data_IF_525741194436
#
_entry.id   IF_525741194436
#
_cell.length_a   1.000
_cell.length_b   1.000
_cell.length_c   1.000
_cell.angle_alpha   90.00
_cell.angle_beta   90.00
_cell.angle_gamma   90.00
#
_symmetry.space_group_name_H-M   'P 1'
#
loop_
_entity.id
_entity.type
_entity.pdbx_description
1 polymer ?
#
# COMPACT_ATOMS: atom_id res chain seq x y z
N UNK A 1 -7.37 -6.24 15.93
CA UNK A 1 -8.38 -5.44 14.89
C UNK A 1 -9.59 -6.62 14.80
N UNK A 2 -10.88 -5.87 15.55
CA UNK A 2 -12.02 -6.85 16.12
C UNK A 2 -11.99 -8.75 16.30
N UNK A 3 -10.86 -8.67 16.87
CA UNK A 3 -11.17 -10.32 17.52
C UNK A 3 -12.17 -10.96 18.00
N UNK A 4 -12.89 -11.52 17.47
CA UNK A 4 -14.29 -12.58 18.04
C UNK A 4 -13.87 -13.81 18.97
N UNK A 5 -12.80 -14.30 19.18
CA UNK A 5 -11.93 -15.05 19.90
C UNK A 5 -11.59 -15.27 21.18
N UNK A 6 -10.94 -15.73 21.51
CA UNK A 6 -10.12 -15.90 22.58
C UNK A 6 -9.00 -14.84 22.69
N UNK A 7 -8.42 -14.57 21.78
CA UNK A 7 -7.16 -13.74 21.60
C UNK A 7 -6.48 -12.22 22.40
N UNK A 8 -7.79 -11.57 22.24
CA UNK A 8 -7.43 -10.94 23.48
C UNK A 8 -7.38 -11.36 25.43
N UNK A 9 -7.79 -12.28 25.44
CA UNK A 9 -7.84 -12.95 26.89
C UNK A 9 -6.03 -13.61 26.46
N UNK A 10 -6.36 -14.60 26.08
CA UNK A 10 -4.75 -15.18 25.54
C UNK A 10 -3.43 -13.63 25.86
N UNK A 11 -3.39 -12.79 25.22
CA UNK A 11 -2.82 -11.69 24.97
C UNK A 11 -2.22 -11.33 26.48
N UNK A 12 -3.84 -10.82 27.28
CA UNK A 12 -3.53 -10.32 28.84
C UNK A 12 -3.15 -11.27 29.39
N UNK A 13 -3.58 -12.90 29.05
CA UNK A 13 -2.59 -13.49 30.76
C UNK A 13 -1.01 -13.59 30.34
N UNK A 14 -0.79 -13.65 29.32
CA UNK A 14 0.40 -13.64 28.83
C UNK A 14 1.75 -11.79 29.40
N UNK A 15 0.70 -10.88 28.92
CA UNK A 15 0.94 -10.09 29.46
C UNK A 15 2.31 -9.58 30.13
N UNK A 16 3.29 -9.37 30.01
CA UNK A 16 4.28 -8.51 30.55
C UNK A 16 4.12 -6.67 30.57
N UNK A 17 4.84 -6.42 31.85
CA UNK A 17 5.86 -5.01 31.49
C UNK A 17 5.80 -3.91 30.06
N UNK A 18 6.06 -4.95 29.39
CA UNK A 18 6.60 -4.79 27.68
C UNK A 18 5.78 -4.60 27.06
N UNK A 19 4.24 -5.11 27.09
CA UNK A 19 3.11 -5.73 26.47
C UNK A 19 2.11 -4.75 26.21
N UNK A 20 1.78 -3.59 25.26
CA UNK A 20 0.82 -3.06 24.67
C UNK A 20 0.06 -3.84 23.79
N UNK A 21 -1.24 -4.14 24.67
CA UNK A 21 -1.95 -4.57 23.68
C UNK A 21 -3.44 -3.15 23.43
N UNK A 22 -3.11 -3.17 22.08
CA UNK A 22 -4.34 -2.09 21.10
C UNK A 22 -5.14 -2.29 21.04
N UNK A 23 -6.65 -2.40 21.09
CA UNK A 23 -8.25 -3.39 20.94
C UNK A 23 -8.87 -2.49 19.80
N UNK A 24 -8.97 -2.35 18.62
CA UNK A 24 -9.58 -1.85 17.69
C UNK A 24 -11.33 -2.00 17.79
N UNK A 25 -12.07 -1.35 17.82
CA UNK A 25 -13.15 -1.44 17.42
C UNK A 25 -14.19 -2.29 17.12
N UNK A 26 -13.68 -2.43 15.95
CA UNK A 26 -14.11 -3.81 14.36
C UNK A 26 -12.53 -3.85 14.01
N UNK A 27 -13.23 -4.74 12.57
CA UNK A 27 -11.62 -4.96 12.06
C UNK A 27 -11.82 -4.12 11.05
N UNK A 28 -11.13 -3.53 11.31
CA UNK A 28 -10.21 -2.43 9.59
C UNK A 28 -9.20 -2.73 9.13
N UNK A 29 -8.62 -4.11 9.03
CA UNK A 29 -7.80 -4.41 7.81
C UNK A 29 -6.62 -4.66 8.94
N UNK A 30 -5.78 -5.38 7.92
CA UNK A 30 -4.08 -6.19 8.40
C UNK A 30 -3.21 -3.97 8.03
N UNK A 31 -3.77 -3.33 7.35
CA UNK A 31 -2.27 -2.35 7.02
C UNK A 31 -3.10 -1.11 8.54
N UNK A 32 -4.04 -1.50 8.77
CA UNK A 32 -5.10 -0.46 9.63
C UNK A 32 -4.21 -1.14 10.95
N UNK A 33 -4.60 -2.25 11.19
CA UNK A 33 -3.47 -2.96 12.36
C UNK A 33 -2.14 -2.84 12.66
N UNK A 34 -1.45 -3.09 11.69
CA UNK A 34 0.02 -2.81 11.63
C UNK A 34 0.42 -0.95 12.18
N UNK A 35 -0.64 0.00 11.38
CA UNK A 35 -0.47 1.61 11.85
C UNK A 35 -0.62 1.73 13.90
N UNK A 36 -1.59 1.03 14.23
CA UNK A 36 -2.08 1.06 14.91
C UNK A 36 -1.00 0.83 16.10
N UNK A 37 -0.67 -0.67 15.69
CA UNK A 37 0.67 -1.00 16.57
C UNK A 37 2.13 -0.54 16.01
N UNK A 38 2.65 0.79 15.11
CA UNK A 38 3.39 1.22 15.12
C UNK A 38 2.99 2.86 16.15
N UNK A 39 2.34 2.98 15.87
CA UNK A 39 1.40 4.85 16.37
C UNK A 39 1.65 4.19 18.25
N UNK A 40 1.52 2.84 18.48
CA UNK A 40 1.88 2.43 19.84
C UNK A 40 3.11 2.17 20.72
N UNK A 41 3.71 1.30 19.20
CA UNK A 41 5.09 1.05 19.75
C UNK A 41 6.31 2.69 20.12
N UNK A 42 7.08 2.14 20.95
CA UNK A 42 8.13 3.09 21.43
C UNK A 42 9.44 3.22 21.00
N UNK A 43 10.12 2.07 20.53
CA UNK A 43 11.25 1.47 20.39
C UNK A 43 11.77 2.25 18.92
N UNK A 44 13.13 2.58 19.17
CA UNK A 44 13.55 3.19 18.39
C UNK A 44 14.03 2.79 16.67
N UNK A 45 13.63 1.02 16.75
CA UNK A 45 13.33 0.56 15.17
C UNK A 45 12.13 -0.31 15.81
N UNK A 46 11.11 -0.46 14.67
CA UNK A 46 10.05 -1.22 14.86
C UNK A 46 10.52 -2.74 13.76
N UNK A 47 10.09 -3.40 14.40
CA UNK A 47 9.80 -4.95 13.70
C UNK A 47 8.11 -4.72 13.39
N UNK A 48 7.67 -5.45 11.79
CA UNK A 48 6.31 -5.75 11.77
C UNK A 48 6.53 -7.47 11.29
N UNK A 49 5.87 -8.30 12.47
CA UNK A 49 5.47 -9.87 12.22
C UNK A 49 4.07 -9.75 12.45
N UNK A 50 3.76 -11.41 11.70
CA UNK A 50 2.09 -11.60 11.93
C UNK A 50 2.20 -13.07 12.83
N UNK A 51 1.12 -12.63 13.76
CA UNK A 51 0.46 -13.55 15.19
C UNK A 51 0.15 -14.79 14.49
N UNK A 52 1.00 -15.36 12.91
CA UNK A 52 0.51 -16.60 13.04
C UNK A 52 1.52 -17.84 12.63
N UNK A 53 2.60 -17.61 13.87
CA UNK A 53 3.79 -18.23 13.43
C UNK A 53 4.37 -18.90 12.83
N UNK A 54 4.25 -18.07 11.51
CA UNK A 54 4.43 -18.76 9.91
C UNK A 54 5.75 -17.78 10.38
N UNK A 55 6.59 -16.48 10.63
CA UNK A 55 7.29 -15.92 10.48
C UNK A 55 8.14 -16.32 12.10
N UNK A 56 9.94 -16.62 12.07
CA UNK A 56 10.21 -16.78 13.11
C UNK A 56 10.76 -15.35 13.84
N UNK A 57 10.54 -15.13 15.04
CA UNK A 57 11.05 -14.34 16.15
C UNK A 57 12.71 -13.76 16.48
N UNK A 58 13.24 -14.94 16.60
CA UNK A 58 14.27 -15.23 16.41
C UNK A 58 15.59 -14.28 15.24
N UNK A 59 14.78 -14.13 14.18
CA UNK A 59 15.49 -13.63 13.31
C UNK A 59 15.74 -12.42 12.95
N UNK A 60 14.53 -11.37 14.40
CA UNK A 60 14.52 -10.25 14.47
C UNK A 60 16.05 -9.28 14.37
N UNK A 61 16.96 -10.11 15.42
CA UNK A 61 17.87 -9.39 16.14
C UNK A 61 18.77 -9.21 15.23
N UNK A 62 19.05 -10.57 13.97
CA UNK A 62 20.47 -10.64 13.10
C UNK A 62 19.75 -9.68 11.71
N UNK A 63 18.42 -9.28 11.58
CA UNK A 63 18.01 -8.36 10.88
C UNK A 63 18.34 -6.88 11.23
N UNK A 64 17.89 -6.37 12.79
CA UNK A 64 18.19 -5.24 13.90
C UNK A 64 20.09 -5.19 13.51
N UNK A 65 20.79 -6.29 13.76
CA UNK A 65 22.07 -5.99 13.53
C UNK A 65 22.61 -5.35 12.12
N UNK A 66 21.88 -6.12 10.98
CA UNK A 66 22.11 -5.67 9.84
C UNK A 66 21.72 -4.12 9.53
N UNK A 67 20.53 -4.12 9.87
CA UNK A 67 20.37 -2.67 10.07
C UNK A 67 21.32 -1.30 10.33
N UNK A 68 21.18 -1.83 11.30
CA UNK A 68 22.46 -0.88 12.24
C UNK A 68 23.91 -0.85 11.55
N UNK A 69 24.43 -1.85 11.50
CA UNK A 69 26.05 -2.26 10.56
C UNK A 69 26.49 -1.23 9.00
N UNK A 70 25.13 -1.76 8.01
CA UNK A 70 24.92 -0.86 7.01
C UNK A 70 24.33 0.01 6.99
N UNK A 71 23.70 0.82 7.74
CA UNK A 71 23.35 1.86 7.66
C UNK A 71 22.12 1.96 7.09
N UNK A 72 20.95 0.84 6.69
CA UNK A 72 19.63 0.43 6.10
C UNK A 72 18.71 1.00 6.85
N UNK A 73 17.43 1.43 6.33
CA UNK A 73 16.69 2.25 7.00
C UNK A 73 15.64 1.01 6.73
N UNK A 74 15.67 0.03 5.96
CA UNK A 74 14.48 -1.41 5.89
C UNK A 74 15.36 -2.32 5.73
N UNK A 75 14.90 -3.49 6.78
CA UNK A 75 15.43 -4.80 6.11
C UNK A 75 14.35 -5.84 5.91
N UNK A 76 14.05 -6.28 5.02
CA UNK A 76 12.69 -7.09 4.41
C UNK A 76 13.20 -8.12 4.68
N UNK A 77 12.24 -9.51 5.28
CA UNK A 77 12.44 -10.95 5.11
C UNK A 77 12.24 -11.29 3.62
N UNK A 78 12.60 -12.41 3.29
CA UNK A 78 12.67 -13.06 1.88
C UNK A 78 12.47 -14.98 2.67
N UNK A 79 11.52 -15.29 2.66
CA UNK A 79 11.19 -16.62 2.57
C UNK A 79 11.70 -17.53 1.70
N UNK A 80 12.54 -17.73 1.51
CA UNK A 80 13.70 -18.85 0.38
C UNK A 80 13.12 -20.42 0.24
N UNK A 81 12.36 -20.56 1.28
CA UNK A 81 12.25 -22.18 1.40
C UNK A 81 10.63 -22.44 1.91
N UNK A 82 9.22 -21.46 0.94
CA UNK A 82 8.38 -21.73 1.16
C UNK A 82 7.47 -23.28 0.97
N UNK A 83 7.02 -23.78 2.04
CA UNK A 83 6.24 -24.86 1.44
C UNK A 83 5.02 -24.95 1.27
N UNK A 84 4.56 -23.80 0.33
CA UNK A 84 3.44 -23.50 -0.13
C UNK A 84 3.14 -24.17 -1.53
N UNK A 85 2.00 -24.78 -2.41
CA UNK A 85 1.59 -25.41 -3.14
C UNK A 85 2.26 -24.57 -4.07
N UNK A 86 3.05 -25.84 -5.31
CA UNK A 86 3.83 -25.04 -6.46
C UNK A 86 3.43 -24.17 -7.02
N UNK A 87 2.21 -24.72 -8.00
CA UNK A 87 1.69 -24.19 -9.21
C UNK A 87 0.53 -23.25 -8.95
N UNK A 88 -0.26 -23.51 -8.12
CA UNK A 88 -1.01 -22.42 -7.32
C UNK A 88 -0.63 -21.12 -6.44
N UNK A 89 0.47 -21.34 -6.17
CA UNK A 89 0.59 -19.89 -5.60
C UNK A 89 1.84 -19.75 -5.97
N UNK A 90 3.08 -20.15 -6.07
CA UNK A 90 4.37 -19.76 -6.16
C UNK A 90 4.58 -19.33 -8.05
N UNK A 91 3.71 -19.79 -9.26
CA UNK A 91 4.14 -18.84 -9.84
C UNK A 91 3.27 -17.73 -9.92
N UNK A 92 1.66 -17.24 -9.58
CA UNK A 92 1.36 -16.27 -9.36
C UNK A 92 2.06 -15.03 -8.74
N UNK A 93 2.42 -15.49 -7.84
CA UNK A 93 3.48 -14.55 -6.56
C UNK A 93 4.75 -14.03 -7.59
N UNK A 94 5.43 -15.27 -8.13
CA UNK A 94 6.34 -14.26 -9.22
C UNK A 94 6.04 -13.39 -10.03
N UNK A 95 4.99 -13.73 -10.64
CA UNK A 95 4.83 -12.85 -11.86
C UNK A 95 3.91 -11.71 -11.45
N UNK A 96 3.64 -11.91 -10.12
CA UNK A 96 2.87 -10.65 -9.33
C UNK A 96 4.39 -9.38 -9.14
N UNK A 97 5.38 -10.28 -8.35
CA UNK A 97 6.71 -9.79 -7.64
C UNK A 97 7.65 -8.71 -9.04
N UNK A 98 7.65 -9.96 -9.83
CA UNK A 98 8.12 -9.28 -11.10
C UNK A 98 7.55 -8.09 -11.85
N UNK A 99 6.27 -8.03 -12.17
CA UNK A 99 4.96 -6.88 -12.13
C UNK A 99 5.60 -5.84 -11.69
N UNK A 100 5.74 -6.27 -10.36
CA UNK A 100 5.97 -5.41 -9.44
C UNK A 100 7.06 -4.61 -9.38
N UNK A 101 8.53 -5.16 -9.14
CA UNK A 101 9.72 -4.31 -9.58
C UNK A 101 10.15 -3.88 -10.66
N UNK A 102 8.98 -4.49 -11.94
CA UNK A 102 9.77 -3.59 -13.33
C UNK A 102 8.78 -2.20 -13.06
N UNK A 103 7.10 -2.32 -12.74
CA UNK A 103 6.70 -1.17 -12.52
C UNK A 103 6.74 -0.35 -11.64
N UNK A 104 7.32 -0.76 -10.15
CA UNK A 104 7.79 0.33 -9.11
C UNK A 104 9.30 0.73 -8.67
N UNK A 105 10.34 -0.43 -9.44
CA UNK A 105 11.99 -0.28 -9.80
C UNK A 105 12.47 -0.44 -8.39
N UNK A 106 11.53 -0.83 -7.13
CA UNK A 106 11.84 -1.73 -5.88
C UNK A 106 12.28 -3.35 -6.20
N UNK A 107 13.76 -3.69 -6.08
CA UNK A 107 13.92 -5.03 -6.36
C UNK A 107 14.22 -6.01 -5.04
N UNK A 108 12.64 -6.19 -4.74
CA UNK A 108 12.79 -7.49 -4.08
C UNK A 108 12.17 -8.16 -3.98
N UNK A 109 12.64 -9.55 -3.58
CA UNK A 109 12.15 -10.96 -3.69
C UNK A 109 10.92 -11.07 -3.47
N UNK A 110 10.76 -11.11 -2.28
CA UNK A 110 9.15 -11.69 -1.32
C UNK A 110 8.63 -10.31 -0.86
N UNK A 111 7.86 -9.73 -1.52
CA UNK A 111 6.63 -7.98 -1.44
C UNK A 111 5.70 -9.27 -0.21
N UNK A 112 5.52 -10.05 0.13
CA UNK A 112 4.56 -10.57 0.78
C UNK A 112 5.17 -11.09 2.43
N UNK A 113 6.81 -11.22 2.53
CA UNK A 113 6.58 -11.58 4.23
C UNK A 113 6.40 -10.50 5.10
N UNK A 114 5.94 -10.29 6.04
CA UNK A 114 5.39 -9.70 6.84
C UNK A 114 6.71 -8.67 7.80
N UNK A 115 7.64 -10.20 8.13
CA UNK A 115 8.75 -9.57 9.18
C UNK A 115 9.94 -9.03 8.30
N UNK A 116 9.50 -7.38 8.77
CA UNK A 116 10.23 -6.40 8.40
C UNK A 116 10.62 -5.71 9.55
N UNK A 117 11.99 -5.24 9.49
CA UNK A 117 12.92 -4.23 10.46
C UNK A 117 13.06 -3.07 9.96
N UNK A 118 12.12 -1.88 10.73
CA UNK A 118 12.40 -0.39 9.96
C UNK A 118 13.35 0.68 11.65
N UNK A 119 13.94 1.64 10.38
CA UNK A 119 14.21 3.10 11.25
C UNK A 119 12.37 3.19 11.93
N UNK A 120 12.48 3.77 13.29
CA UNK A 120 10.86 4.62 13.12
C UNK A 120 10.56 4.94 12.34
N UNK A 121 11.03 6.45 12.19
CA UNK A 121 11.27 7.41 11.40
C UNK A 121 10.45 6.99 9.79
N UNK A 122 10.93 5.91 9.26
CA UNK A 122 10.33 5.48 8.06
C UNK A 122 8.82 4.66 8.64
N UNK A 123 8.75 3.82 9.61
CA UNK A 123 7.64 3.41 9.40
C UNK A 123 6.39 4.03 9.68
N UNK A 124 6.58 5.38 11.28
CA UNK A 124 6.02 6.48 11.08
C UNK A 124 5.18 6.94 9.82
N UNK A 125 6.38 7.46 8.86
CA UNK A 125 5.24 7.63 7.07
C UNK A 125 5.40 6.94 6.63
N UNK A 126 4.93 5.65 7.25
CA UNK A 126 4.16 4.56 5.94
C UNK A 126 2.86 4.59 4.95
N UNK A 127 2.60 5.74 5.82
CA UNK A 127 0.81 5.94 5.51
C UNK A 127 -0.09 4.71 5.60
N UNK A 128 -0.38 3.79 5.90
CA UNK A 128 -0.48 2.46 6.06
C UNK A 128 -1.96 2.39 5.83
N UNK A 129 -2.46 2.11 4.89
CA UNK A 129 -4.33 1.78 4.27
C UNK A 129 -4.61 1.22 3.78
N UNK A 130 -5.96 0.23 3.52
CA UNK A 130 -5.95 -0.24 2.65
C UNK A 130 -5.48 -1.76 2.63
N UNK A 131 -5.20 -2.14 1.60
CA UNK A 131 -4.21 -3.61 1.26
C UNK A 131 -2.74 -2.68 1.22
N UNK A 132 -2.26 -1.74 1.41
CA UNK A 132 -1.10 -1.14 0.86
C UNK A 132 0.07 -2.20 2.07
N UNK A 133 -0.37 -3.21 2.90
CA UNK A 133 0.83 -3.62 3.52
C UNK A 133 1.97 -4.35 2.90
N UNK A 134 1.41 -4.67 1.39
CA UNK A 134 1.85 -5.67 0.78
C UNK A 134 2.76 -4.56 -0.12
N UNK A 135 3.16 -3.63 -0.16
CA UNK A 135 3.66 -2.27 -0.76
C UNK A 135 4.48 -1.79 0.38
N UNK A 136 4.53 -2.37 1.27
CA UNK A 136 5.32 -1.19 2.27
C UNK A 136 6.50 -1.27 1.58
N UNK A 137 7.99 -2.10 1.40
CA UNK A 137 8.92 -1.59 0.48
C UNK A 137 9.13 -0.35 -0.20
N UNK A 138 7.80 -0.66 -1.50
CA UNK A 138 7.67 0.41 -2.29
C UNK A 138 7.17 1.82 -1.67
N UNK A 139 6.54 2.01 -0.68
CA UNK A 139 5.98 3.18 0.24
C UNK A 139 7.73 3.37 0.75
N UNK A 140 7.75 2.76 1.84
CA UNK A 140 9.76 3.33 2.23
C UNK A 140 10.38 3.74 1.22
N UNK A 141 10.88 3.24 -0.25
CA UNK A 141 11.31 3.59 -1.40
C UNK A 141 10.81 4.83 -1.54
N UNK A 142 9.60 5.47 -1.58
CA UNK A 142 9.00 6.25 -2.30
C UNK A 142 9.33 8.17 -1.44
N UNK A 143 9.42 7.10 0.05
CA UNK A 143 10.12 8.48 1.12
C UNK A 143 11.30 8.29 1.29
N UNK A 144 12.31 7.60 0.06
CA UNK A 144 13.54 7.63 -0.42
C UNK A 144 14.66 7.01 0.64
N UNK A 145 13.71 6.06 1.56
CA UNK A 145 14.74 4.91 2.32
C UNK A 145 15.44 4.02 1.86
N UNK A 146 16.58 3.51 2.42
CA UNK A 146 17.34 2.24 1.48
C UNK A 146 16.78 1.25 2.16
N UNK A 147 17.26 0.36 1.70
CA UNK A 147 15.96 -1.44 1.25
C UNK A 147 16.98 -2.34 0.93
N UNK A 148 17.18 -3.06 1.90
CA UNK A 148 17.58 -4.48 1.93
C UNK A 148 17.08 -5.71 2.06
N UNK A 149 17.21 -6.67 1.99
CA UNK A 149 16.58 -7.87 2.20
C UNK A 149 17.55 -9.07 2.54
N UNK A 150 17.03 -9.55 3.62
CA UNK A 150 17.84 -11.07 4.09
C UNK A 150 16.93 -12.42 4.10
N UNK A 151 17.41 -13.26 3.92
CA UNK A 151 16.60 -14.98 3.76
C UNK A 151 16.20 -15.15 5.33
N UNK A 152 14.87 -15.07 6.31
CA UNK A 152 14.18 -15.80 6.80
C UNK A 152 13.56 -16.87 6.69
N UNK A 153 13.20 -17.53 8.23
CA UNK A 153 12.91 -18.76 8.66
C UNK A 153 11.20 -18.70 8.41
N UNK A 154 10.46 -19.49 7.70
CA UNK A 154 9.26 -19.51 7.46
C UNK A 154 8.78 -21.32 7.58
N UNK A 155 7.69 -20.70 8.52
CA UNK A 155 7.08 -22.46 9.24
C UNK A 155 5.79 -22.44 8.75
N UNK A 156 5.54 -23.93 8.07
CA UNK A 156 4.07 -24.14 8.09
C UNK A 156 2.82 -23.52 8.84
N UNK A 157 1.78 -22.83 8.51
CA UNK A 157 0.84 -22.42 9.26
C UNK A 157 0.47 -23.28 10.21
N UNK A 158 -0.43 -23.47 11.08
CA UNK A 158 -0.04 -24.61 12.46
C UNK A 158 -2.13 -24.44 12.52
N UNK A 159 -2.08 -23.29 12.52
CA UNK A 159 -3.98 -22.76 13.06
C UNK A 159 -4.79 -21.80 11.52
N UNK A 160 -6.11 -22.25 11.53
CA UNK A 160 -6.25 -20.96 10.47
C UNK A 160 -6.44 -21.64 8.80
N UNK A 161 -7.40 -21.75 8.22
CA UNK A 161 -7.13 -21.56 6.89
C UNK A 161 -7.07 -20.58 6.15
N UNK A 162 -6.54 -20.58 4.51
CA UNK A 162 -5.93 -19.86 4.06
C UNK A 162 -6.93 -18.78 2.97
N UNK A 163 -6.79 -17.73 3.68
CA UNK A 163 -8.67 -16.98 2.59
C UNK A 163 -7.81 -16.61 1.62
N UNK A 164 -7.06 -17.22 0.55
CA UNK A 164 -6.93 -16.98 -0.82
C UNK A 164 -7.54 -17.41 -1.45
N UNK A 165 -7.98 -16.73 -2.67
CA UNK A 165 -9.57 -16.63 -3.48
C UNK A 165 -8.73 -15.98 -5.36
N UNK A 166 -9.46 -16.15 -6.07
CA UNK A 166 -9.13 -15.40 -7.21
C UNK A 166 -9.55 -13.96 -7.82
N UNK A 167 -10.73 -13.37 -6.33
CA UNK A 167 -10.74 -12.10 -6.37
C UNK A 167 -9.57 -11.54 -5.64
N UNK A 168 -8.73 -12.13 -4.83
CA UNK A 168 -7.59 -11.24 -4.72
C UNK A 168 -6.75 -10.49 -5.74
N UNK A 169 -6.13 -11.50 -7.04
CA UNK A 169 -5.88 -11.19 -7.95
C UNK A 169 -6.26 -9.63 -8.77
N UNK A 170 -7.75 -9.42 -8.67
CA UNK A 170 -8.22 -8.05 -9.12
C UNK A 170 -7.65 -6.97 -8.06
N UNK A 171 -7.38 -7.17 -6.93
CA UNK A 171 -7.38 -6.66 -5.88
C UNK A 171 -6.44 -6.20 -6.02
N UNK A 172 -5.09 -6.89 -5.88
CA UNK A 172 -3.12 -6.93 -6.67
C UNK A 172 -3.51 -6.20 -7.59
N UNK A 173 -4.21 -6.28 -8.75
CA UNK A 173 -3.97 -5.40 -9.33
C UNK A 173 -4.68 -4.15 -9.51
N UNK A 174 -4.86 -3.90 -8.70
CA UNK A 174 -5.80 -2.54 -8.62
C UNK A 174 -4.44 -1.70 -7.92
N UNK A 175 -4.41 -2.24 -6.50
CA UNK A 175 -3.08 -1.80 -5.49
C UNK A 175 -1.92 -1.71 -6.26
N UNK A 176 -1.81 -2.66 -7.67
CA UNK A 176 -0.32 -1.91 -8.42
C UNK A 176 -0.62 -1.02 -9.00
N UNK A 177 -1.55 -0.67 -9.60
CA UNK A 177 -2.03 0.49 -10.95
C UNK A 177 -2.12 1.84 -9.81
N UNK A 178 -2.50 1.54 -8.07
CA UNK A 178 -2.51 2.60 -7.58
C UNK A 178 -1.13 3.18 -7.26
N UNK A 179 0.19 2.04 -7.04
CA UNK A 179 1.26 2.62 -6.76
C UNK A 179 2.30 3.01 -7.69
N UNK A 180 1.60 2.36 -9.01
CA UNK A 180 2.46 2.54 -10.06
C UNK A 180 1.86 4.63 -10.30
N UNK A 181 1.00 4.78 -9.79
CA UNK A 181 0.15 6.26 -9.86
C UNK A 181 1.06 6.94 -8.92
N UNK A 182 1.36 6.42 -7.61
CA UNK A 182 1.63 7.35 -6.06
C UNK A 182 3.00 7.52 -6.59
N UNK A 183 3.60 6.43 -7.36
CA UNK A 183 4.90 6.37 -7.60
C UNK A 183 5.44 7.43 -8.35
N UNK A 184 4.79 7.58 -9.53
CA UNK A 184 5.36 8.67 -11.19
C UNK A 184 4.68 9.74 -10.94
N UNK A 185 3.23 9.95 -10.04
CA UNK A 185 2.34 10.77 -11.03
C UNK A 185 1.93 11.84 -9.23
N UNK A 186 1.85 11.16 -8.18
CA UNK A 186 1.43 11.30 -6.83
C UNK A 186 1.90 12.73 -6.37
N UNK A 187 3.08 13.73 -6.71
CA UNK A 187 3.48 15.00 -6.89
C UNK A 187 2.97 15.47 -7.97
N UNK A 188 2.87 15.32 -9.47
CA UNK A 188 2.24 15.48 -10.65
C UNK A 188 1.42 14.99 -11.31
N UNK A 189 0.09 14.90 -10.95
CA UNK A 189 -0.96 14.06 -11.24
C UNK A 189 -1.28 14.66 -12.51
N UNK A 190 -1.20 16.09 -12.72
CA UNK A 190 -1.53 16.84 -13.63
C UNK A 190 -0.84 16.64 -15.86
N UNK A 191 0.62 15.89 -14.88
CA UNK A 191 1.36 15.64 -15.84
C UNK A 191 1.13 14.30 -16.81
N UNK A 192 0.07 13.49 -16.09
CA UNK A 192 -0.79 12.30 -16.67
C UNK A 192 -2.05 12.36 -17.14
N UNK A 193 -2.88 13.12 -16.50
CA UNK A 193 -3.96 13.59 -17.06
C UNK A 193 -4.34 14.25 -17.92
N UNK A 194 -3.52 15.48 -17.81
CA UNK A 194 -3.28 17.01 -18.28
C UNK A 194 -2.39 16.22 -19.90
N UNK A 195 -1.69 15.74 -20.10
CA UNK A 195 -0.73 15.33 -21.42
C UNK A 195 -1.80 14.42 -21.94
N UNK A 196 -2.86 13.42 -21.55
CA UNK A 196 -3.74 12.83 -22.14
C UNK A 196 -5.07 13.61 -22.68
N UNK A 197 -5.36 14.39 -21.61
CA UNK A 197 -6.27 15.17 -22.11
C UNK A 197 -6.15 16.29 -23.52
N UNK A 198 -4.96 17.16 -23.24
CA UNK A 198 -4.49 17.72 -24.69
C UNK A 198 -4.40 17.07 -25.82
N UNK A 199 -3.80 15.87 -25.50
CA UNK A 199 -3.85 14.91 -27.08
C UNK A 199 -5.25 14.75 -27.05
N UNK A 200 -6.16 14.09 -26.62
CA UNK A 200 -7.33 13.58 -26.88
C UNK A 200 -8.32 15.07 -27.61
N UNK A 201 -8.50 16.10 -26.54
CA UNK A 201 -8.97 17.47 -27.16
C UNK A 201 -8.40 17.90 -27.79
N UNK A 202 -6.94 17.57 -28.49
CA UNK A 202 -6.41 18.26 -30.21
C UNK A 202 -7.35 17.72 -31.32
N UNK A 203 -6.67 15.95 -31.06
CA UNK A 203 -7.34 15.03 -31.86
C UNK A 203 -9.03 15.60 -32.01
N UNK A 204 -9.87 15.38 -31.35
CA UNK A 204 -10.68 15.91 -31.17
C UNK A 204 -11.65 17.32 -31.91
N UNK A 205 -10.54 18.24 -31.58
CA UNK A 205 -11.04 19.65 -31.95
C UNK A 205 -9.96 19.46 -33.63
N UNK A 206 -9.69 18.74 -33.99
CA UNK A 206 -9.08 18.62 -35.39
C UNK A 206 -9.86 17.76 -36.67
N UNK A 207 -10.19 16.55 -35.65
CA UNK A 207 -11.84 16.11 -36.44
C UNK A 207 -12.91 17.46 -36.62
N UNK A 208 -12.99 17.45 -35.43
CA UNK A 208 -14.44 18.50 -35.26
C UNK A 208 -14.21 20.04 -37.00
N UNK A 209 -12.87 20.35 -36.85
CA UNK A 209 -13.00 21.88 -37.60
C UNK A 209 -12.62 20.73 -39.41
N UNK A 210 -11.99 19.56 -39.18
CA UNK A 210 -12.27 19.07 -40.64
C UNK A 210 -13.34 18.51 -41.24
N UNK A 211 -14.06 18.24 -40.08
CA UNK A 211 -16.31 17.99 -40.78
C UNK A 211 -16.36 19.63 -40.85
N UNK A 212 -16.04 20.65 -40.18
CA UNK A 212 -17.15 21.57 -40.26
C UNK A 212 -16.33 22.29 -41.84
N UNK A 213 -15.27 22.07 -42.35
CA UNK A 213 -15.11 22.25 -43.48
C UNK A 213 -15.55 21.52 -44.53
N UNK A 214 -15.51 20.68 -44.13
CA UNK A 214 -16.46 19.55 -45.11
C UNK A 214 -17.83 19.93 -45.36
N UNK A 215 -18.55 20.31 -43.95
CA UNK A 215 -19.76 21.02 -44.27
C UNK A 215 -19.99 22.51 -44.72
N UNK A 216 -19.02 23.38 -44.74
CA UNK A 216 -18.84 24.63 -45.16
C UNK A 216 -18.60 24.57 -47.15
N UNK A 217 -18.05 23.04 -47.36
CA UNK A 217 -18.07 22.69 -48.89
C UNK A 217 -19.65 22.15 -49.04
N UNK A 218 -20.34 21.73 -48.60
CA UNK A 218 -21.90 21.64 -49.07
C UNK A 218 -21.85 20.13 -49.08
N UNK A 219 -20.27 19.30 -48.04
CA UNK A 219 -21.18 18.10 -47.74
C UNK A 219 -21.72 17.46 -46.78
N UNK A 220 -22.68 16.60 -46.79
CA UNK A 220 -23.70 16.23 -45.26
C UNK A 220 -22.36 15.34 -44.34
N UNK A 221 -22.64 16.04 -43.21
CA UNK A 221 -21.76 15.29 -42.02
C UNK A 221 -22.74 14.48 -40.99
N UNK A 222 -23.80 14.64 -40.91
CA UNK A 222 -24.53 14.18 -40.38
C UNK A 222 -24.59 12.37 -40.10
N UNK A 223 -24.50 12.01 -39.27
CA UNK A 223 -24.70 10.00 -39.17
C UNK A 223 -23.14 9.65 -39.41
N UNK A 224 -22.09 10.48 -39.89
CA UNK A 224 -20.50 9.95 -39.72
C UNK A 224 -20.66 9.59 -38.52
N UNK A 225 -19.88 8.34 -38.36
CA UNK A 225 -19.28 8.12 -36.95
C UNK A 225 -17.95 8.60 -36.31
N UNK A 226 -17.45 9.64 -37.78
CA UNK A 226 -16.45 10.11 -37.20
C UNK A 226 -16.81 11.74 -36.64
N UNK A 227 -18.11 12.10 -36.56
CA UNK A 227 -18.45 13.19 -35.81
C UNK A 227 -18.83 13.18 -34.34
N UNK A 228 -19.10 11.90 -34.25
CA UNK A 228 -19.44 11.48 -32.43
C UNK A 228 -17.89 10.96 -31.91
N UNK A 229 -17.15 10.62 -32.79
CA UNK A 229 -15.89 10.21 -32.59
C UNK A 229 -14.91 11.24 -31.96
N UNK A 230 -15.31 12.60 -32.81
CA UNK A 230 -14.23 13.76 -32.61
C UNK A 230 -14.99 14.83 -31.25
N UNK A 231 -16.74 14.34 -30.94
CA UNK A 231 -17.32 14.90 -29.98
C UNK A 231 -16.64 14.19 -28.60
N UNK A 232 -16.52 12.38 -28.39
CA UNK A 232 -16.08 12.12 -27.59
C UNK A 232 -14.69 12.18 -27.19
N UNK A 233 -13.88 12.64 -28.14
CA UNK A 233 -12.61 13.24 -27.98
C UNK A 233 -12.34 14.23 -27.43
N UNK A 234 -13.41 15.29 -27.44
CA UNK A 234 -13.29 16.78 -27.07
C UNK A 234 -13.64 16.96 -25.35
N UNK A 235 -14.81 16.31 -25.55
CA UNK A 235 -15.52 16.10 -24.03
C UNK A 235 -14.41 14.98 -23.13
N UNK A 236 -13.69 14.21 -23.99
CA UNK A 236 -12.89 13.01 -23.06
C UNK A 236 -11.76 13.99 -22.59
N UNK A 237 -11.13 15.01 -23.38
CA UNK A 237 -10.12 15.40 -23.16
C UNK A 237 -10.24 16.97 -21.78
N UNK A 238 -11.32 17.09 -22.23
CA UNK A 238 -11.66 18.23 -21.09
C UNK A 238 -11.88 17.45 -19.73
N UNK A 239 -12.39 16.02 -19.68
CA UNK A 239 -12.81 15.70 -18.46
C UNK A 239 -11.20 15.30 -18.04
N UNK A 240 -10.16 14.66 -18.72
CA UNK A 240 -8.86 14.37 -18.42
C UNK A 240 -8.67 15.68 -17.31
N UNK A 241 -8.57 16.72 -17.98
CA UNK A 241 -7.99 17.97 -17.45
C UNK A 241 -8.41 17.98 -16.47
N UNK A 242 -10.01 17.98 -16.56
CA UNK A 242 -10.42 18.34 -15.22
C UNK A 242 -10.26 17.19 -13.91
N UNK A 243 -10.08 16.24 -14.61
CA UNK A 243 -9.64 15.24 -13.45
C UNK A 243 -8.37 15.57 -12.97
N UNK A 244 -6.97 16.30 -13.90
CA UNK A 244 -6.02 16.68 -13.31
C UNK A 244 -5.87 17.41 -12.44
N UNK A 245 -6.59 18.50 -12.43
CA UNK A 245 -6.72 19.72 -11.95
C UNK A 245 -6.87 19.01 -10.15
N UNK A 246 -8.20 18.25 -9.88
CA UNK A 246 -8.82 17.75 -9.04
C UNK A 246 -7.81 16.91 -8.56
N UNK A 247 -7.16 16.41 -9.10
CA UNK A 247 -6.03 14.84 -8.73
C UNK A 247 -5.18 16.25 -7.62
N UNK A 248 -4.52 17.01 -8.47
CA UNK A 248 -3.45 18.45 -8.12
C UNK A 248 -3.46 18.31 -6.72
N UNK A 249 -5.04 19.25 -7.08
CA UNK A 249 -5.71 20.04 -5.82
C UNK A 249 -5.97 18.72 -4.43
N UNK A 250 -6.57 18.18 -4.85
CA UNK A 250 -6.94 16.79 -3.58
C UNK A 250 -5.06 16.15 -3.16
N UNK A 251 -4.13 15.99 -3.89
CA UNK A 251 -3.23 15.64 -3.51
C UNK A 251 -2.37 16.57 -2.86
N UNK A 252 -2.16 18.02 -2.67
CA UNK A 252 -1.87 19.09 -2.04
C UNK A 252 -2.61 19.14 -0.90
N UNK A 253 -3.77 19.10 -0.86
CA UNK A 253 -5.10 18.79 0.55
C UNK A 253 -4.53 17.41 1.39
N UNK A 254 -3.92 16.67 0.45
CA UNK A 254 -3.44 15.51 1.06
C UNK A 254 -2.24 15.62 2.09
N UNK A 255 -1.13 15.99 1.47
CA UNK A 255 -0.45 16.70 2.52
C UNK A 255 -0.28 17.41 3.14
N UNK A 256 -1.03 18.67 3.37
CA UNK A 256 -1.80 19.55 4.13
C UNK A 256 -2.31 19.61 5.10
N UNK A 257 -3.44 18.17 5.51
CA UNK A 257 -4.45 18.09 6.27
C UNK A 257 -3.91 16.95 6.74
N UNK A 258 -2.81 15.93 7.23
CA UNK A 258 -2.40 15.08 7.72
C UNK A 258 -2.21 14.36 9.13
N UNK A 259 -3.54 14.81 9.70
CA UNK A 259 -3.95 14.70 11.29
C UNK A 259 -4.34 13.63 11.68
N UNK A 260 -5.01 13.06 10.89
CA UNK A 260 -6.52 12.08 10.70
C UNK A 260 -5.75 10.03 11.11
N UNK A 261 -6.10 10.17 11.92
CA UNK A 261 -5.96 8.41 12.05
C UNK A 261 -6.60 7.54 11.46
N UNK A 262 -6.38 6.54 10.29
CA UNK A 262 -7.05 5.58 9.32
C UNK A 262 -7.57 4.99 10.47
N UNK A 263 -7.74 4.85 12.05
CA UNK A 263 -8.52 3.86 13.09
C UNK A 263 -8.82 4.35 14.20
N UNK A 264 -10.30 3.70 15.01
CA UNK A 264 -10.91 4.38 16.00
C UNK A 264 -9.81 2.74 16.92
N UNK A 265 -9.08 3.60 18.27
CA UNK A 265 -9.36 2.67 19.22
C UNK A 265 -10.40 2.67 20.17
N UNK A 266 -10.49 1.37 20.46
CA UNK A 266 -11.93 1.40 21.53
C UNK A 266 -10.48 0.99 23.34
N UNK A 267 -10.03 0.48 23.25
CA UNK A 267 -9.03 0.21 24.51
C UNK A 267 -7.90 -0.12 24.42
N UNK A 268 -6.69 0.62 24.79
CA UNK A 268 -5.62 0.07 25.26
C UNK A 268 -4.69 -0.52 26.60
N UNK A 269 -4.44 -1.61 26.78
CA UNK A 269 -3.62 -2.30 27.82
C UNK A 269 -2.50 -1.70 27.82
N UNK A 270 -1.47 -1.77 29.16
CA UNK A 270 -0.44 -2.02 29.24
C UNK A 270 -0.30 -2.61 30.38
N UNK A 271 0.97 -3.79 30.94
CA UNK A 271 0.95 -4.40 31.49
C UNK A 271 -0.44 -5.14 32.41
N UNK A 272 -1.37 -5.82 31.69
CA UNK A 272 -2.92 -6.07 31.86
C UNK A 272 -3.94 -5.06 32.34
N UNK A 273 -3.54 -3.92 32.40
CA UNK A 273 -4.34 -2.28 32.71
C UNK A 273 -4.85 -1.88 32.09
N UNK A 274 -5.86 -1.37 31.84
CA UNK A 274 -6.81 -0.35 31.22
C UNK A 274 -5.94 0.83 31.34
N UNK A 275 -5.72 1.45 30.20
CA UNK A 275 -4.67 2.82 30.02
C UNK A 275 -5.46 3.37 29.23
N UNK A 276 -5.85 4.97 29.03
CA UNK A 276 -6.99 5.83 28.35
C UNK A 276 -5.93 6.79 27.65
N UNK A 277 -4.85 6.94 27.31
CA UNK A 277 -4.10 7.78 27.01
C UNK A 277 -2.58 6.73 26.63
N UNK A 278 -1.72 7.01 25.81
CA UNK A 278 -0.02 6.34 25.69
C UNK A 278 0.18 7.64 26.82
N UNK A 279 -0.02 8.41 26.69
CA UNK A 279 0.64 9.17 27.63
C UNK A 279 1.01 8.81 29.00
N UNK A 280 -0.21 7.93 29.81
CA UNK A 280 -0.39 7.41 31.11
C UNK A 280 0.46 6.12 31.04
N UNK A 281 0.95 5.45 29.82
CA UNK A 281 2.27 4.90 29.83
C UNK A 281 3.56 5.31 30.60
N UNK A 282 3.44 5.25 31.83
CA UNK A 282 5.16 5.42 32.21
C UNK A 282 6.08 4.67 32.30
N UNK A 283 7.08 4.72 31.74
CA UNK A 283 8.58 4.19 31.51
C UNK A 283 8.96 3.46 32.35
#
# INVERSE_FOLDING_TARGET
DGSSDKTKQQILEHADDRTILVELRKNYGQSTAMTAGIDYSRGKYVALLDGDLQNDPADIPAMLELLKKEDWDVVAGNRKNRKDGFFLRKIPSKIANALIRRMTGVYIRDYGCTLKVFRREIAEELGLYGELHRFIPVLAKLQGAKITQVDVKHHPRIHGKSKYGINRTFKVMSDLVLMVFMRKYMQKPMHLFGTLGFISFGIGAAINIYLLVLKLMGQDIWGKPLLILGLILLLGGIQFITIGIIADINTRTYFESQNKKTYNVRKVYHAKKEVNHVSDITM
#
